data_IF_513008749453
#
_entry.id   IF_513008749453
#
_cell.length_a   1.000
_cell.length_b   1.000
_cell.length_c   1.000
_cell.angle_alpha   90.00
_cell.angle_beta   90.00
_cell.angle_gamma   90.00
#
_symmetry.space_group_name_H-M   'P 1'
#
loop_
_entity.id
_entity.type
_entity.pdbx_description
1 polymer ?
#
# COMPACT_ATOMS: atom_id res chain seq x y z
N UNK A 1 -16.03 74.31 -1.21
CA UNK A 1 -14.75 74.43 -1.86
C UNK A 1 -13.92 73.37 -1.33
N UNK A 2 -13.27 72.38 -2.17
CA UNK A 2 -12.49 71.94 -2.33
C UNK A 2 -11.83 70.67 -1.00
N UNK A 3 -11.90 69.38 -1.02
CA UNK A 3 -10.49 68.33 -1.15
C UNK A 3 -10.49 67.93 0.04
N UNK A 4 -10.37 66.51 0.78
CA UNK A 4 -9.43 65.76 0.24
C UNK A 4 -9.93 64.79 0.79
N UNK A 5 -10.63 63.48 0.26
CA UNK A 5 -9.62 62.21 0.00
C UNK A 5 -8.89 61.88 0.82
N UNK A 6 -9.32 60.46 1.60
CA UNK A 6 -9.28 58.83 0.70
C UNK A 6 -10.25 58.14 1.61
N UNK A 7 -10.66 56.83 0.38
CA UNK A 7 -11.41 55.81 0.37
C UNK A 7 -11.16 54.58 1.19
N UNK A 8 -11.73 53.88 1.94
CA UNK A 8 -12.55 52.36 2.70
C UNK A 8 -11.69 51.42 1.70
N UNK A 9 -11.09 50.45 2.48
CA UNK A 9 -10.99 49.18 2.09
C UNK A 9 -12.08 48.16 3.07
N UNK A 10 -12.86 47.17 2.67
CA UNK A 10 -13.26 46.02 3.41
C UNK A 10 -11.90 44.82 2.89
N UNK A 11 -12.26 43.51 3.58
CA UNK A 11 -12.10 42.14 3.38
C UNK A 11 -10.57 41.82 3.38
N UNK A 12 -9.85 40.95 4.66
CA UNK A 12 -9.19 40.17 4.36
C UNK A 12 -9.23 39.39 5.39
N UNK A 13 -10.23 38.07 5.18
CA UNK A 13 -10.47 36.78 6.07
C UNK A 13 -9.72 35.74 4.91
N UNK A 14 -8.49 35.77 5.82
CA UNK A 14 -7.65 34.90 5.05
C UNK A 14 -7.06 33.99 6.24
N UNK A 15 -7.08 32.69 5.92
CA UNK A 15 -6.54 31.68 6.27
C UNK A 15 -5.21 31.71 6.88
N UNK A 16 -4.93 31.37 7.98
CA UNK A 16 -3.52 30.92 8.96
C UNK A 16 -3.64 30.24 10.43
N UNK A 17 -3.79 28.71 9.83
CA UNK A 17 -3.69 27.64 10.97
C UNK A 17 -2.94 26.71 10.18
N UNK A 18 -1.65 27.01 10.12
CA UNK A 18 -0.81 25.91 9.45
C UNK A 18 0.00 25.76 11.15
N UNK A 19 -0.62 24.18 10.91
CA UNK A 19 -0.41 23.04 12.70
C UNK A 19 1.33 23.29 13.15
N UNK A 20 1.12 23.57 14.55
CA UNK A 20 2.12 23.39 15.08
C UNK A 20 3.05 22.40 15.06
N UNK A 21 4.49 22.00 14.13
CA UNK A 21 5.22 20.79 14.33
C UNK A 21 5.90 20.96 15.56
N UNK A 22 5.52 20.22 16.40
CA UNK A 22 6.58 20.33 17.77
C UNK A 22 8.02 19.53 17.30
N UNK A 23 8.90 20.36 16.91
CA UNK A 23 10.07 20.14 17.09
C UNK A 23 10.51 20.00 18.36
N UNK A 24 11.06 19.07 18.24
CA UNK A 24 12.59 18.83 19.86
C UNK A 24 13.90 19.17 19.52
N UNK A 25 14.38 20.63 19.76
CA UNK A 25 15.72 20.28 19.05
C UNK A 25 16.65 19.66 20.28
N UNK A 26 17.17 18.98 19.88
CA UNK A 26 18.21 17.92 20.61
C UNK A 26 19.17 18.70 20.74
N UNK A 27 19.88 19.35 22.10
CA UNK A 27 21.38 19.55 22.66
C UNK A 27 21.67 18.30 22.40
N UNK A 28 22.86 17.91 21.98
CA UNK A 28 23.87 17.32 21.36
C UNK A 28 24.64 16.83 23.19
N UNK A 29 24.16 15.66 23.43
CA UNK A 29 24.56 14.79 24.38
C UNK A 29 25.18 13.79 23.90
N UNK A 30 27.05 13.94 24.20
CA UNK A 30 27.92 12.71 23.62
C UNK A 30 27.34 11.27 23.98
N UNK A 31 27.05 10.54 23.34
CA UNK A 31 26.80 9.19 23.66
C UNK A 31 28.53 8.96 23.04
N UNK A 32 29.17 8.04 24.49
CA UNK A 32 30.14 7.35 24.38
C UNK A 32 29.83 5.79 23.75
N UNK A 33 30.55 5.96 22.38
CA UNK A 33 30.50 4.31 21.78
C UNK A 33 30.96 3.21 23.17
N UNK A 34 30.01 1.89 23.41
CA UNK A 34 30.30 1.38 23.93
C UNK A 34 30.78 0.16 22.62
N UNK A 35 32.37 0.07 22.26
CA UNK A 35 32.95 -0.53 21.38
C UNK A 35 32.59 -1.99 21.93
N UNK A 36 31.72 -2.92 21.35
CA UNK A 36 32.01 -4.01 21.39
C UNK A 36 31.82 -4.70 19.93
N UNK A 37 32.48 -4.39 19.07
CA UNK A 37 32.45 -4.92 17.52
C UNK A 37 32.71 -6.46 17.56
N UNK A 38 30.91 -6.99 17.95
CA UNK A 38 30.66 -8.44 17.26
C UNK A 38 30.80 -7.63 15.78
N UNK A 39 31.55 -8.62 15.23
CA UNK A 39 30.99 -8.74 13.48
C UNK A 39 29.78 -9.20 13.27
N UNK A 40 28.68 -8.27 13.03
CA UNK A 40 27.39 -8.74 12.57
C UNK A 40 27.86 -9.56 11.66
N UNK A 41 27.44 -10.62 10.68
CA UNK A 41 27.24 -10.98 9.58
C UNK A 41 27.09 -10.08 9.17
N UNK A 42 27.58 -10.47 7.32
CA UNK A 42 27.42 -9.92 6.31
C UNK A 42 26.10 -9.16 5.23
N UNK A 43 25.22 -10.41 6.25
CA UNK A 43 23.89 -10.18 5.50
C UNK A 43 22.65 -9.62 6.34
N UNK A 44 23.08 -8.63 7.46
CA UNK A 44 22.21 -8.14 8.07
C UNK A 44 22.34 -6.60 7.60
N UNK A 45 21.08 -6.12 7.44
CA UNK A 45 21.27 -4.52 6.62
C UNK A 45 21.77 -3.32 7.62
N UNK A 46 22.49 -2.66 7.51
CA UNK A 46 22.95 -1.59 8.43
C UNK A 46 22.21 -0.15 8.13
N UNK A 47 20.94 -0.19 9.50
CA UNK A 47 20.57 1.00 9.58
C UNK A 47 21.05 2.09 10.51
N UNK A 48 22.51 2.60 10.85
CA UNK A 48 23.48 3.29 11.79
C UNK A 48 22.90 4.60 10.92
N UNK A 49 22.37 5.57 12.06
CA UNK A 49 22.44 7.14 11.34
C UNK A 49 20.86 7.19 10.23
N UNK A 50 20.23 6.00 9.81
CA UNK A 50 19.13 6.12 9.28
C UNK A 50 18.18 6.63 9.93
N UNK A 51 16.87 7.61 9.06
CA UNK A 51 15.72 8.14 9.92
C UNK A 51 14.42 7.53 8.98
N UNK A 52 13.83 6.71 10.10
CA UNK A 52 12.37 6.32 9.79
C UNK A 52 11.31 6.98 10.04
N UNK A 53 10.29 6.89 9.53
CA UNK A 53 9.07 7.15 9.94
C UNK A 53 8.64 6.15 10.10
N UNK A 54 7.48 5.68 11.25
CA UNK A 54 6.43 4.64 12.05
C UNK A 54 6.04 5.26 12.61
N UNK A 55 4.77 4.37 13.53
CA UNK A 55 4.10 4.78 14.50
C UNK A 55 4.11 5.12 16.23
N UNK A 56 4.37 6.51 16.25
CA UNK A 56 4.99 6.66 17.40
C UNK A 56 4.38 6.12 18.57
N UNK A 57 3.22 4.88 18.88
CA UNK A 57 3.67 4.27 20.14
C UNK A 57 4.52 3.04 19.62
N UNK A 58 5.15 2.95 18.72
CA UNK A 58 5.91 1.57 18.74
C UNK A 58 7.58 2.59 19.23
N UNK A 59 7.59 3.50 19.43
CA UNK A 59 8.84 4.43 19.97
C UNK A 59 8.86 4.43 21.08
N UNK A 60 7.51 4.84 21.42
CA UNK A 60 7.16 4.87 22.99
C UNK A 60 7.38 3.20 23.89
N UNK A 61 6.88 2.19 23.10
CA UNK A 61 6.93 1.06 23.69
C UNK A 61 8.20 0.63 23.87
N UNK A 62 9.00 0.91 23.08
CA UNK A 62 10.41 1.04 23.04
C UNK A 62 11.65 1.96 23.76
N UNK A 63 10.74 2.94 24.33
CA UNK A 63 11.54 4.07 24.68
C UNK A 63 12.51 4.44 23.76
N UNK A 64 12.09 4.69 22.56
CA UNK A 64 12.94 5.56 21.39
C UNK A 64 12.42 6.98 21.38
N UNK A 65 13.72 8.24 21.70
CA UNK A 65 13.12 9.16 21.37
C UNK A 65 12.83 9.84 20.08
N UNK A 66 11.47 10.15 19.88
CA UNK A 66 11.40 10.82 18.72
C UNK A 66 11.90 11.66 17.73
N UNK A 67 12.70 12.05 16.74
CA UNK A 67 13.05 13.29 16.31
C UNK A 67 11.78 14.49 15.66
N UNK A 68 10.93 14.16 15.17
CA UNK A 68 9.44 14.96 15.11
C UNK A 68 8.52 13.84 15.29
N UNK A 69 7.16 14.47 15.60
CA UNK A 69 5.83 13.87 15.36
C UNK A 69 4.98 15.02 14.84
N UNK A 70 3.89 13.51 14.57
CA UNK A 70 2.79 14.78 14.14
C UNK A 70 1.44 14.45 15.01
N UNK A 71 0.86 15.17 15.72
CA UNK A 71 -0.31 14.27 17.19
C UNK A 71 -1.51 13.65 16.18
N UNK A 72 -2.27 14.65 15.31
CA UNK A 72 -3.37 13.97 14.67
C UNK A 72 -3.03 12.18 13.80
N UNK A 73 -1.91 12.20 13.24
CA UNK A 73 -1.84 11.01 12.56
C UNK A 73 -0.77 9.79 13.10
N UNK A 74 -0.43 10.24 14.43
CA UNK A 74 0.86 9.03 15.24
C UNK A 74 1.57 9.16 13.98
N UNK A 75 2.34 9.46 13.39
CA UNK A 75 3.04 9.28 12.30
C UNK A 75 4.45 10.30 13.39
N UNK A 76 5.83 9.19 13.73
CA UNK A 76 6.90 10.14 14.11
C UNK A 76 8.17 9.71 13.17
N UNK A 77 9.16 10.63 12.93
CA UNK A 77 10.78 10.16 12.79
C UNK A 77 11.39 10.05 13.69
N UNK A 78 12.36 8.84 13.83
CA UNK A 78 13.45 8.63 14.34
C UNK A 78 14.80 8.06 13.70
N UNK A 79 15.37 8.65 14.13
CA UNK A 79 17.06 8.50 13.89
C UNK A 79 17.16 7.05 14.66
N UNK A 80 17.33 5.56 14.25
CA UNK A 80 17.68 4.35 14.73
C UNK A 80 19.26 3.62 14.09
N UNK A 81 19.41 3.02 15.07
CA UNK A 81 20.46 2.12 14.27
C UNK A 81 19.81 0.29 14.01
N UNK A 82 20.80 -0.40 13.95
CA UNK A 82 20.12 -1.66 13.47
C UNK A 82 19.69 -2.43 14.19
N UNK A 83 20.20 -2.26 15.83
CA UNK A 83 19.44 -3.24 16.78
C UNK A 83 17.97 -2.27 17.20
N UNK A 84 17.85 -1.20 17.14
CA UNK A 84 16.28 -0.87 17.34
C UNK A 84 15.48 -0.88 16.17
N UNK A 85 16.47 -0.47 14.49
CA UNK A 85 14.93 -1.46 13.64
C UNK A 85 14.95 -2.70 13.80
N UNK A 86 15.82 -3.42 14.14
CA UNK A 86 14.77 -4.70 14.64
C UNK A 86 14.16 -4.98 15.49
N UNK A 87 14.05 -4.34 16.52
CA UNK A 87 13.24 -3.95 17.56
C UNK A 87 11.72 -3.44 17.08
N UNK A 88 11.71 -2.73 16.55
CA UNK A 88 10.74 -1.92 15.70
C UNK A 88 10.12 -3.01 14.73
N UNK A 89 10.96 -3.39 14.06
CA UNK A 89 9.76 -4.24 13.06
C UNK A 89 9.52 -5.89 13.80
N UNK A 90 10.44 -6.10 15.07
CA UNK A 90 9.74 -7.14 16.32
C UNK A 90 8.73 -6.62 16.61
N UNK A 91 8.46 -5.66 17.22
CA UNK A 91 6.86 -4.69 17.76
C UNK A 91 5.87 -4.72 16.55
N UNK A 92 6.61 -4.28 14.99
CA UNK A 92 5.77 -4.31 14.39
C UNK A 92 4.84 -5.53 14.57
N UNK A 93 5.49 -6.90 14.30
CA UNK A 93 4.87 -7.91 13.95
C UNK A 93 4.01 -8.45 15.24
N UNK A 94 4.68 -7.93 16.48
CA UNK A 94 3.86 -8.47 17.60
C UNK A 94 2.51 -7.83 17.46
N UNK A 95 2.50 -6.53 17.09
CA UNK A 95 1.08 -5.98 16.82
C UNK A 95 0.55 -6.34 15.65
N UNK A 96 1.13 -7.21 14.73
CA UNK A 96 0.51 -7.82 13.60
C UNK A 96 0.61 -6.98 12.52
N UNK A 97 1.49 -6.36 12.46
CA UNK A 97 1.90 -5.52 10.84
C UNK A 97 2.97 -6.66 9.82
N UNK A 98 2.91 -6.21 8.60
CA UNK A 98 3.87 -6.60 7.68
C UNK A 98 5.06 -5.79 7.68
N UNK A 99 4.99 -4.47 7.45
CA UNK A 99 5.66 -3.00 7.52
C UNK A 99 5.29 -2.73 8.90
N UNK A 100 5.73 -1.45 9.08
CA UNK A 100 5.88 -1.34 10.34
C UNK A 100 6.78 0.24 10.42
N UNK A 101 7.66 0.70 9.44
CA UNK A 101 8.25 1.75 8.79
C UNK A 101 8.70 1.92 7.57
N UNK A 102 8.95 3.24 7.25
CA UNK A 102 9.24 3.88 5.74
C UNK A 102 10.85 4.75 6.15
N UNK A 103 11.54 4.53 5.51
CA UNK A 103 12.75 4.69 5.51
C UNK A 103 13.14 6.24 4.85
N UNK A 104 13.23 7.38 5.18
CA UNK A 104 13.14 9.08 4.96
C UNK A 104 14.36 9.49 4.93
N UNK A 105 15.00 9.13 5.09
CA UNK A 105 16.57 9.55 4.48
C UNK A 105 17.74 9.08 5.91
N UNK A 106 19.07 9.72 5.89
CA UNK A 106 20.06 9.63 6.63
C UNK A 106 20.06 10.94 7.68
N UNK A 107 20.63 10.68 8.64
CA UNK A 107 20.60 11.90 9.92
C UNK A 107 21.71 13.26 9.96
N UNK A 108 22.63 12.54 8.96
CA UNK A 108 23.60 13.35 9.03
C UNK A 108 23.61 14.34 7.75
N UNK A 109 22.19 13.75 6.73
CA UNK A 109 22.18 15.03 5.85
C UNK A 109 20.70 15.35 6.02
N UNK A 110 19.89 15.12 6.59
CA UNK A 110 18.14 15.58 7.21
C UNK A 110 18.46 16.79 7.59
N UNK A 111 17.83 17.54 7.07
CA UNK A 111 17.10 19.26 7.24
C UNK A 111 15.85 19.62 7.81
N UNK A 112 15.54 20.26 8.59
CA UNK A 112 14.47 20.48 9.32
C UNK A 112 13.55 21.14 8.13
N UNK A 113 13.69 21.33 6.79
CA UNK A 113 12.80 21.65 5.87
C UNK A 113 12.47 20.37 5.65
N UNK A 114 13.45 18.77 5.54
CA UNK A 114 13.02 17.40 4.74
C UNK A 114 11.71 17.28 6.01
N UNK A 115 12.29 17.49 7.07
CA UNK A 115 10.63 16.97 8.26
C UNK A 115 9.73 17.26 7.54
N UNK A 116 9.61 18.64 7.49
CA UNK A 116 8.29 19.60 6.53
C UNK A 116 7.86 18.49 5.88
N UNK A 117 8.24 18.35 4.80
CA UNK A 117 8.22 17.97 4.01
C UNK A 117 7.95 15.87 3.52
N UNK A 118 7.69 15.48 4.81
CA UNK A 118 7.43 14.22 4.74
C UNK A 118 6.51 14.69 5.58
N UNK A 119 6.10 15.25 6.60
CA UNK A 119 4.34 15.35 7.06
C UNK A 119 3.69 15.59 6.51
N UNK A 120 4.20 17.19 5.56
CA UNK A 120 2.86 17.96 4.84
C UNK A 120 2.25 16.82 3.99
N UNK A 121 2.21 16.19 2.88
CA UNK A 121 1.69 15.36 2.43
C UNK A 121 0.61 14.14 3.30
N UNK A 122 1.32 13.91 4.34
CA UNK A 122 0.55 12.98 4.86
C UNK A 122 -0.55 14.00 5.65
N UNK A 123 -0.49 14.94 6.41
CA UNK A 123 -1.09 15.64 6.96
C UNK A 123 -2.33 16.17 6.04
N UNK A 124 -1.83 16.55 5.25
CA UNK A 124 -3.00 17.22 4.43
C UNK A 124 -3.57 16.31 3.48
N UNK A 125 -3.47 15.22 2.98
CA UNK A 125 -4.24 14.33 2.72
C UNK A 125 -4.89 13.26 3.65
N UNK A 126 -4.31 13.47 4.96
CA UNK A 126 -5.52 12.84 6.34
C UNK A 126 -6.43 14.29 6.42
N UNK A 127 -6.55 15.52 6.31
CA UNK A 127 -7.46 16.22 6.48
C UNK A 127 -8.53 16.10 5.75
N UNK A 128 -7.81 15.95 4.28
CA UNK A 128 -8.97 15.55 3.20
C UNK A 128 -9.86 14.68 3.04
N UNK A 129 -9.07 13.52 4.22
CA UNK A 129 -10.07 12.53 4.38
C UNK A 129 -10.85 12.24 5.24
N UNK A 130 -10.67 13.34 6.18
CA UNK A 130 -11.41 13.29 7.19
C UNK A 130 -12.87 14.80 6.90
N UNK A 131 -12.59 15.42 5.79
CA UNK A 131 -13.23 16.23 4.61
C UNK A 131 -14.45 15.27 4.07
N UNK A 132 -13.97 14.22 2.93
CA UNK A 132 -14.58 13.42 2.71
C UNK A 132 -15.46 12.42 3.53
N UNK A 133 -14.56 11.95 4.37
CA UNK A 133 -15.88 11.09 5.24
C UNK A 133 -16.76 11.80 6.24
N UNK A 134 -16.48 13.08 6.56
CA UNK A 134 -18.00 13.80 6.85
C UNK A 134 -18.77 14.02 5.51
N UNK A 135 -18.10 14.29 4.30
CA UNK A 135 -19.37 14.24 3.00
C UNK A 135 -19.96 12.73 2.98
N UNK A 136 -19.33 11.76 3.37
CA UNK A 136 -19.76 10.72 2.86
C UNK A 136 -20.90 10.13 3.91
N UNK A 137 -20.67 10.80 5.20
CA UNK A 137 -22.19 10.30 6.33
C UNK A 137 -23.57 10.95 5.62
N UNK A 138 -23.16 12.01 5.31
CA UNK A 138 -24.76 12.67 4.53
C UNK A 138 -25.36 11.38 3.51
N UNK A 139 -25.00 10.57 2.96
CA UNK A 139 -25.24 9.35 2.26
C UNK A 139 -25.86 9.97 0.83
N UNK A 140 -25.64 11.10 0.48
CA UNK A 140 -26.04 11.61 -0.75
C UNK A 140 -24.74 10.85 -2.00
N UNK A 141 -23.68 10.77 -1.89
CA UNK A 141 -22.75 10.01 -2.53
C UNK A 141 -22.60 8.62 -2.76
N UNK A 142 -23.06 8.08 -1.85
CA UNK A 142 -23.27 6.44 -1.75
C UNK A 142 -24.61 5.99 -2.36
N UNK A 143 -25.72 6.89 -2.29
CA UNK A 143 -27.00 6.35 -3.02
C UNK A 143 -26.65 6.85 -4.35
N UNK A 144 -25.87 7.55 -4.90
CA UNK A 144 -25.41 8.15 -6.55
C UNK A 144 -24.45 7.66 -7.35
N UNK A 145 -23.59 6.61 -6.13
CA UNK A 145 -22.31 6.15 -7.47
C UNK A 145 -23.02 5.09 -8.18
N UNK A 146 -22.51 4.92 -9.09
CA UNK A 146 -23.36 4.31 -10.12
C UNK A 146 -21.97 3.79 -11.01
N UNK A 147 -21.93 2.43 -11.01
CA UNK A 147 -21.17 1.66 -11.98
C UNK A 147 -21.81 1.40 -13.15
N UNK A 148 -22.01 2.09 -14.36
CA UNK A 148 -22.53 2.18 -14.74
C UNK A 148 -21.62 2.02 -16.59
N UNK A 149 -20.33 1.07 -16.10
CA UNK A 149 -19.63 0.69 -17.03
C UNK A 149 -20.24 -0.23 -18.39
N UNK A 150 -21.41 -0.20 -18.26
CA UNK A 150 -21.64 -0.86 -19.81
C UNK A 150 -21.33 -2.82 -20.00
N UNK A 151 -20.80 -2.88 -18.89
CA UNK A 151 -20.46 -4.36 -18.92
C UNK A 151 -20.72 -4.85 -17.81
N UNK A 152 -21.30 -6.38 -17.79
CA UNK A 152 -21.34 -7.50 -16.98
C UNK A 152 -20.12 -7.79 -16.13
N UNK A 153 -20.19 -6.69 -15.32
CA UNK A 153 -18.79 -7.07 -14.35
C UNK A 153 -19.24 -8.55 -13.54
N UNK A 154 -20.55 -8.79 -13.22
CA UNK A 154 -20.53 -10.42 -12.62
C UNK A 154 -20.06 -11.18 -13.13
N UNK A 155 -20.32 -11.18 -14.36
CA UNK A 155 -19.79 -12.35 -15.79
C UNK A 155 -18.25 -12.97 -15.68
N UNK A 156 -17.67 -11.46 -14.80
CA UNK A 156 -16.07 -11.38 -14.97
C UNK A 156 -15.34 -11.68 -13.69
N UNK A 157 -16.39 -11.38 -12.58
CA UNK A 157 -16.01 -11.43 -10.93
C UNK A 157 -16.24 -13.58 -10.94
N UNK A 158 -17.21 -14.18 -11.63
CA UNK A 158 -17.43 -15.43 -11.79
C UNK A 158 -16.41 -16.65 -12.21
N UNK A 159 -15.58 -15.76 -12.75
CA UNK A 159 -14.51 -16.33 -13.73
C UNK A 159 -13.24 -16.25 -12.86
N UNK A 160 -13.03 -15.98 -11.61
CA UNK A 160 -12.71 -16.01 -10.47
C UNK A 160 -12.15 -17.50 -9.82
N UNK A 161 -11.09 -18.41 -10.32
CA UNK A 161 -10.60 -19.93 -9.62
C UNK A 161 -10.12 -19.59 -8.72
N UNK A 162 -10.60 -20.25 -7.59
CA UNK A 162 -9.65 -20.90 -6.11
C UNK A 162 -8.45 -21.43 -6.97
N UNK A 163 -8.40 -22.52 -7.66
CA UNK A 163 -7.13 -23.56 -7.79
C UNK A 163 -6.35 -23.15 -8.38
N UNK A 164 -6.94 -21.59 -9.73
CA UNK A 164 -5.53 -20.87 -10.10
C UNK A 164 -4.50 -19.97 -9.17
N UNK A 165 -5.56 -19.92 -8.40
CA UNK A 165 -4.83 -18.86 -6.95
C UNK A 165 -4.10 -19.73 -6.15
N UNK A 166 -4.52 -20.87 -5.80
CA UNK A 166 -3.75 -21.66 -4.91
C UNK A 166 -2.63 -22.09 -5.88
N UNK A 167 -2.82 -23.01 -7.06
CA UNK A 167 -1.29 -22.83 -7.79
C UNK A 167 -0.29 -22.21 -8.18
N UNK A 168 -0.77 -20.41 -8.00
CA UNK A 168 0.41 -19.56 -7.72
C UNK A 168 1.02 -19.40 -6.71
N UNK A 169 0.32 -19.75 -5.28
CA UNK A 169 0.81 -20.02 -4.16
C UNK A 169 2.11 -21.22 -4.09
N UNK A 170 1.40 -22.14 -4.39
CA UNK A 170 2.14 -23.46 -4.47
C UNK A 170 3.74 -23.21 -5.11
N UNK A 171 3.85 -22.36 -6.67
CA UNK A 171 4.74 -21.82 -7.26
C UNK A 171 5.60 -20.97 -6.56
N UNK A 172 5.17 -19.71 -6.03
CA UNK A 172 6.05 -18.36 -5.84
C UNK A 172 6.22 -18.82 -4.62
N UNK A 173 5.66 -19.84 -3.60
CA UNK A 173 6.14 -20.06 -2.28
C UNK A 173 7.24 -21.27 -2.26
N UNK A 174 7.17 -21.87 -2.97
CA UNK A 174 8.01 -22.74 -3.40
C UNK A 174 9.86 -22.43 -4.06
N UNK A 175 9.82 -20.98 -3.76
CA UNK A 175 11.26 -20.55 -3.81
C UNK A 175 11.59 -20.22 -2.44
N UNK A 176 13.21 -20.71 -2.62
CA UNK A 176 13.52 -21.06 -0.80
C UNK A 176 13.26 -19.46 -0.22
N UNK A 177 13.79 -18.39 -0.56
CA UNK A 177 12.91 -17.14 -0.30
C UNK A 177 13.35 -16.04 -1.32
N UNK A 178 12.09 -15.12 -0.97
CA UNK A 178 12.13 -14.13 -2.20
C UNK A 178 12.84 -13.00 -1.94
N UNK A 179 13.50 -12.73 -1.01
CA UNK A 179 13.91 -11.61 0.11
C UNK A 179 15.26 -10.75 -1.05
N UNK A 180 14.92 -9.17 -0.82
CA UNK A 180 15.57 -8.11 -1.46
C UNK A 180 16.95 -8.20 -1.81
N UNK A 181 17.43 -9.09 -0.97
CA UNK A 181 18.96 -8.88 -0.97
C UNK A 181 19.48 -10.55 -1.18
N UNK A 182 18.38 -11.54 -1.25
CA UNK A 182 18.70 -12.73 -1.39
C UNK A 182 19.94 -12.89 -2.56
N UNK A 183 20.80 -13.94 -2.86
CA UNK A 183 21.82 -13.77 -3.83
C UNK A 183 20.87 -14.07 -5.25
N UNK A 184 19.50 -14.69 -5.14
CA UNK A 184 18.40 -15.37 -6.29
C UNK A 184 17.47 -14.54 -6.71
N UNK A 185 17.81 -13.26 -5.55
CA UNK A 185 16.52 -12.04 -5.38
C UNK A 185 16.08 -11.24 -6.90
N UNK A 186 16.13 -11.99 -7.90
CA UNK A 186 15.56 -11.24 -9.10
C UNK A 186 14.61 -12.86 -10.06
N UNK A 187 14.82 -14.01 -9.29
CA UNK A 187 14.70 -15.24 -10.42
C UNK A 187 13.20 -15.38 -10.62
N UNK A 188 12.47 -15.35 -9.43
CA UNK A 188 11.14 -15.48 -8.49
C UNK A 188 10.27 -13.97 -9.85
N UNK A 189 11.80 -12.71 -9.72
CA UNK A 189 10.87 -11.69 -10.72
C UNK A 189 10.90 -11.82 -12.15
N UNK A 190 11.48 -12.62 -12.71
CA UNK A 190 11.65 -12.61 -13.88
C UNK A 190 10.80 -13.96 -14.67
N UNK A 191 10.94 -14.90 -13.80
CA UNK A 191 10.33 -16.11 -13.98
C UNK A 191 8.10 -15.57 -14.27
N UNK A 192 7.85 -14.53 -13.02
CA UNK A 192 6.90 -14.01 -12.78
C UNK A 192 6.35 -13.27 -13.89
N UNK A 193 7.54 -12.29 -14.34
CA UNK A 193 7.20 -11.53 -15.79
C UNK A 193 6.89 -12.44 -16.54
N UNK A 194 7.65 -13.25 -16.95
CA UNK A 194 7.52 -14.30 -18.06
C UNK A 194 6.43 -15.10 -17.97
N UNK A 195 5.41 -15.79 -16.83
CA UNK A 195 4.78 -15.79 -16.74
C UNK A 195 3.44 -15.25 -17.22
N UNK A 196 3.38 -13.58 -16.89
CA UNK A 196 2.39 -12.78 -17.03
C UNK A 196 3.14 -12.15 -18.77
N UNK A 197 3.63 -12.44 -19.22
CA UNK A 197 3.65 -11.95 -20.85
C UNK A 197 3.92 -13.26 -21.87
N UNK A 198 3.60 -14.38 -21.51
CA UNK A 198 3.15 -15.60 -21.56
C UNK A 198 1.18 -15.49 -21.59
N UNK A 199 0.58 -15.45 -20.26
CA UNK A 199 -0.65 -14.85 -20.69
C UNK A 199 -1.15 -14.22 -21.39
N UNK A 200 -0.62 -12.89 -21.21
CA UNK A 200 -1.24 -11.60 -22.34
C UNK A 200 -0.56 -11.66 -23.62
N UNK A 201 0.44 -12.62 -24.17
CA UNK A 201 0.25 -13.43 -25.57
C UNK A 201 -0.28 -14.24 -25.97
N UNK A 202 -1.02 -15.23 -25.13
CA UNK A 202 -2.08 -16.26 -25.20
C UNK A 202 -3.37 -15.24 -25.33
N UNK A 203 -3.55 -14.39 -24.58
CA UNK A 203 -5.18 -13.73 -24.90
C UNK A 203 -4.77 -13.03 -26.19
N UNK A 204 -4.08 -12.77 -27.29
CA UNK A 204 -4.09 -11.62 -28.71
C UNK A 204 -4.18 -10.64 -28.05
N UNK A 205 -4.31 -9.77 -26.40
CA UNK A 205 -4.37 -8.47 -26.27
C UNK A 205 -3.24 -7.96 -26.69
N UNK A 206 -3.15 -6.90 -27.62
CA UNK A 206 -2.17 -5.36 -27.95
C UNK A 206 -1.80 -4.38 -27.08
N UNK A 207 -3.17 -4.15 -26.34
CA UNK A 207 -3.15 -2.72 -25.47
C UNK A 207 -2.48 -3.34 -23.96
N UNK A 208 -2.00 -4.41 -23.68
CA UNK A 208 -1.34 -5.24 -22.29
C UNK A 208 -0.07 -5.09 -22.53
N UNK A 209 0.27 -4.19 -22.03
CA UNK A 209 2.22 -4.53 -21.47
C UNK A 209 2.32 -4.68 -20.00
N UNK A 210 4.00 -5.84 -20.22
CA UNK A 210 4.75 -6.32 -19.30
C UNK A 210 5.88 -5.76 -19.17
N UNK A 211 6.38 -5.85 -17.99
CA UNK A 211 7.34 -4.98 -17.77
C UNK A 211 7.99 -5.27 -16.04
N UNK A 212 9.13 -4.37 -16.18
CA UNK A 212 9.98 -4.33 -14.94
C UNK A 212 10.58 -3.01 -14.52
N UNK A 213 10.41 -2.70 -13.15
CA UNK A 213 10.97 -1.28 -12.55
C UNK A 213 11.97 -1.82 -11.64
N UNK A 214 12.91 -0.39 -12.14
CA UNK A 214 14.46 -1.09 -11.38
C UNK A 214 14.12 0.21 -9.78
N UNK A 215 14.63 -0.18 -8.69
CA UNK A 215 14.87 0.73 -7.77
C UNK A 215 15.95 1.30 -7.48
N UNK A 216 16.05 2.40 -6.32
CA UNK A 216 17.68 3.19 -6.13
C UNK A 216 17.90 2.26 -4.75
N UNK A 217 16.60 1.65 -4.43
CA UNK A 217 17.22 1.08 -2.79
C UNK A 217 17.47 -0.52 -2.92
N UNK A 218 17.18 -0.80 -3.95
CA UNK A 218 17.04 -2.23 -3.89
C UNK A 218 17.42 -2.68 -5.64
N UNK A 219 18.39 -3.92 -5.15
CA UNK A 219 18.76 -4.07 -6.77
C UNK A 219 17.41 -5.12 -7.34
N UNK A 220 16.17 -6.22 -6.41
CA UNK A 220 15.31 -6.77 -6.63
C UNK A 220 14.50 -5.55 -7.47
N UNK A 221 13.89 -5.97 -8.74
CA UNK A 221 12.82 -5.29 -9.64
C UNK A 221 11.33 -5.78 -8.89
N UNK A 222 10.98 -4.63 -9.03
CA UNK A 222 9.52 -4.61 -9.43
C UNK A 222 8.74 -5.21 -10.60
N UNK A 223 7.41 -6.18 -10.56
CA UNK A 223 6.85 -6.43 -11.83
C UNK A 223 5.50 -5.65 -12.00
N UNK A 224 5.25 -5.10 -13.65
CA UNK A 224 4.72 -4.26 -13.91
C UNK A 224 3.58 -4.56 -15.19
N UNK A 225 1.90 -4.89 -14.78
CA UNK A 225 1.55 -4.81 -16.05
C UNK A 225 0.50 -3.73 -15.97
N UNK A 226 0.39 -3.14 -17.32
CA UNK A 226 -0.11 -2.56 -17.90
C UNK A 226 -1.31 -2.61 -19.01
N UNK A 227 -2.66 -2.65 -19.03
CA UNK A 227 -3.65 -2.32 -19.94
C UNK A 227 -4.09 -1.25 -19.93
N UNK A 228 -3.86 -0.49 -21.25
CA UNK A 228 -3.69 0.90 -21.33
C UNK A 228 -5.52 1.34 -22.20
N UNK A 229 -5.52 2.34 -21.23
CA UNK A 229 -7.31 2.96 -21.51
C UNK A 229 -7.16 3.03 -22.65
N UNK A 230 -8.39 3.29 -23.48
CA UNK A 230 -9.01 3.34 -24.69
C UNK A 230 -9.98 4.64 -24.71
N UNK A 231 -10.03 5.30 -23.21
CA UNK A 231 -10.55 6.61 -23.61
C UNK A 231 -9.90 7.77 -22.73
N UNK A 232 -9.31 7.36 -21.68
CA UNK A 232 -8.67 8.23 -20.62
C UNK A 232 -7.83 7.29 -20.35
N UNK A 233 -6.56 7.26 -21.16
CA UNK A 233 -5.54 6.69 -20.78
C UNK A 233 -4.05 7.10 -19.92
N UNK A 234 -4.71 8.20 -19.57
CA UNK A 234 -3.74 9.11 -18.49
C UNK A 234 -4.32 8.79 -17.31
N UNK A 235 -5.28 8.81 -16.57
CA UNK A 235 -5.86 8.03 -15.72
C UNK A 235 -5.40 6.90 -15.62
N UNK A 236 -5.23 6.55 -14.39
CA UNK A 236 -4.85 5.65 -13.87
C UNK A 236 -5.39 4.77 -12.16
N UNK A 237 -6.19 3.87 -12.79
CA UNK A 237 -6.85 2.56 -11.45
C UNK A 237 -5.07 1.48 -11.15
N UNK A 238 -4.75 1.66 -10.01
CA UNK A 238 -3.67 0.72 -9.98
C UNK A 238 -4.27 -0.66 -8.72
N UNK A 239 -3.57 -1.43 -9.09
CA UNK A 239 -3.86 -2.82 -8.20
C UNK A 239 -2.39 -2.94 -7.99
N UNK A 240 -1.93 -3.81 -6.36
CA UNK A 240 -1.10 -3.81 -6.38
C UNK A 240 -0.60 -4.92 -4.68
N UNK A 241 0.35 -5.53 -5.11
CA UNK A 241 0.70 -6.49 -3.70
C UNK A 241 2.09 -6.88 -3.76
N UNK A 242 3.00 -7.20 -2.44
CA UNK A 242 4.31 -7.17 -2.70
C UNK A 242 5.16 -8.80 -2.89
N UNK A 243 6.40 -9.03 -3.50
CA UNK A 243 7.01 -10.12 -4.32
C UNK A 243 7.54 -10.36 -3.95
N UNK A 244 7.99 -9.97 -2.24
CA UNK A 244 9.10 -10.18 -1.49
C UNK A 244 9.13 -11.09 -0.19
N UNK A 245 9.94 -11.80 0.28
CA UNK A 245 9.42 -12.26 1.63
C UNK A 245 10.58 -12.37 2.14
N UNK A 246 10.43 -12.54 3.87
CA UNK A 246 11.43 -12.63 4.76
C UNK A 246 11.46 -13.61 6.15
N UNK A 247 12.35 -13.81 6.25
CA UNK A 247 12.54 -14.30 7.79
C UNK A 247 12.96 -13.60 9.12
N UNK A 248 12.63 -13.13 9.57
CA UNK A 248 12.75 -12.13 10.82
C UNK A 248 13.12 -13.20 12.11
N UNK A 249 14.10 -13.11 12.54
CA UNK A 249 14.72 -13.77 14.05
C UNK A 249 15.27 -12.06 14.72
N UNK A 250 15.60 -12.63 16.18
CA UNK A 250 16.18 -12.46 17.19
C UNK A 250 17.67 -11.85 16.22
N UNK A 251 17.59 -10.76 16.14
CA UNK A 251 19.30 -10.26 15.50
C UNK A 251 19.08 -9.77 13.54
N UNK A 252 17.89 -9.90 13.18
CA UNK A 252 17.41 -9.19 11.91
C UNK A 252 16.64 -10.61 10.55
N UNK A 253 16.98 -9.50 9.96
CA UNK A 253 16.56 -10.65 8.65
C UNK A 253 17.41 -11.81 8.06
N UNK A 254 17.20 -12.83 8.40
CA UNK A 254 17.86 -14.37 8.02
C UNK A 254 17.64 -14.43 6.18
N UNK A 255 18.81 -13.47 5.27
CA UNK A 255 19.15 -13.40 3.98
C UNK A 255 18.97 -14.83 3.53
N UNK A 256 19.80 -16.21 3.84
CA UNK A 256 19.64 -17.42 3.52
C UNK A 256 18.98 -18.46 3.84
N UNK A 257 18.05 -17.90 4.72
CA UNK A 257 17.02 -18.93 5.63
C UNK A 257 15.53 -19.23 4.60
N UNK A 258 15.37 -20.26 4.75
CA UNK A 258 13.58 -20.14 4.20
C UNK A 258 12.61 -19.68 4.46
N UNK A 259 12.27 -18.33 3.93
CA UNK A 259 11.31 -17.46 3.87
C UNK A 259 10.02 -17.99 2.96
N UNK A 260 9.00 -18.81 3.11
CA UNK A 260 8.39 -19.14 1.50
C UNK A 260 7.47 -18.57 1.88
N UNK A 261 6.86 -17.70 2.85
CA UNK A 261 5.75 -16.23 2.46
C UNK A 261 4.94 -16.67 1.57
N UNK A 262 4.00 -17.50 2.12
CA UNK A 262 2.70 -18.59 1.49
C UNK A 262 1.45 -17.57 1.54
N UNK A 263 1.13 -16.56 2.85
CA UNK A 263 0.53 -15.86 3.05
C UNK A 263 0.69 -14.70 3.03
N UNK A 264 2.40 -14.14 3.05
CA UNK A 264 2.55 -12.92 3.04
C UNK A 264 4.30 -12.76 2.38
N UNK A 265 3.85 -12.30 1.02
CA UNK A 265 2.72 -12.24 0.17
C UNK A 265 2.18 -12.95 -1.20
N UNK A 266 2.87 -14.19 -1.11
CA UNK A 266 2.30 -15.23 -2.20
C UNK A 266 0.43 -15.13 -2.63
N UNK A 267 -0.28 -14.69 -1.29
CA UNK A 267 -1.33 -15.02 -1.38
C UNK A 267 -1.50 -13.69 -2.42
N UNK A 268 -1.64 -12.67 -1.71
CA UNK A 268 -1.99 -11.52 -2.73
C UNK A 268 -1.57 -10.91 -3.78
N UNK A 269 -0.22 -11.50 -4.37
CA UNK A 269 0.81 -11.41 -5.61
C UNK A 269 -0.33 -12.88 -6.13
N UNK A 270 -0.70 -13.59 -5.47
CA UNK A 270 -1.12 -14.78 -6.71
C UNK A 270 -2.68 -14.34 -7.28
N UNK A 271 -3.35 -13.58 -6.13
CA UNK A 271 -4.76 -13.45 -6.17
C UNK A 271 -5.03 -12.11 -7.36
N UNK A 272 -3.98 -11.61 -7.54
CA UNK A 272 -3.52 -10.43 -8.76
C UNK A 272 -3.45 -11.02 -9.89
N UNK A 273 -2.42 -12.42 -10.22
CA UNK A 273 -1.76 -12.72 -11.03
C UNK A 273 -3.59 -13.85 -11.81
N UNK A 274 -4.71 -14.10 -10.81
CA UNK A 274 -5.41 -14.27 -11.26
C UNK A 274 -6.56 -13.14 -11.61
N UNK A 275 -6.53 -12.13 -11.16
CA UNK A 275 -7.57 -10.76 -11.27
C UNK A 275 -6.86 -10.18 -12.95
N UNK A 276 -5.45 -10.27 -13.27
CA UNK A 276 -5.00 -10.24 -14.84
C UNK A 276 -5.53 -11.15 -15.48
N UNK A 277 -5.41 -12.74 -15.31
CA UNK A 277 -5.85 -13.30 -15.95
C UNK A 277 -7.14 -13.38 -16.44
N UNK A 278 -8.38 -12.76 -15.56
CA UNK A 278 -9.93 -12.06 -15.73
C UNK A 278 -9.93 -11.03 -16.80
N UNK A 279 -9.19 -10.14 -16.24
CA UNK A 279 -8.94 -8.71 -17.13
C UNK A 279 -8.59 -8.89 -18.48
N UNK A 280 -7.79 -10.21 -19.01
CA UNK A 280 -7.75 -10.60 -20.18
C UNK A 280 -8.71 -10.64 -21.18
N UNK A 281 -9.70 -11.66 -20.37
CA UNK A 281 -10.86 -12.18 -20.91
C UNK A 281 -11.59 -10.46 -21.08
N UNK A 282 -11.88 -9.23 -20.80
CA UNK A 282 -12.69 -8.51 -20.59
C UNK A 282 -12.14 -7.26 -21.86
N UNK A 283 -13.38 -7.03 -22.08
CA UNK A 283 -12.49 -5.52 -23.22
C UNK A 283 -11.86 -4.82 -22.51
N UNK A 284 -10.71 -3.70 -23.67
CA UNK A 284 -10.04 -3.02 -23.11
C UNK A 284 -10.63 -1.49 -22.15
N UNK A 285 -10.27 -1.63 -20.55
CA UNK A 285 -10.65 -0.41 -19.55
C UNK A 285 -10.45 1.03 -20.30
N UNK A 286 -11.52 1.88 -19.96
CA UNK A 286 -11.74 3.13 -20.46
C UNK A 286 -10.34 3.96 -19.75
N UNK A 287 -10.13 3.86 -18.72
CA UNK A 287 -8.84 4.34 -17.90
C UNK A 287 -8.20 3.07 -18.20
N UNK A 288 -6.45 3.87 -17.72
CA UNK A 288 -5.84 2.66 -17.52
C UNK A 288 -5.92 1.82 -16.76
N UNK A 289 -5.58 0.58 -16.39
CA UNK A 289 -4.68 0.29 -15.24
C UNK A 289 -3.56 -0.82 -15.17
N UNK A 290 -3.10 -0.23 -13.97
CA UNK A 290 -1.91 -0.56 -13.82
C UNK A 290 -1.82 -1.73 -12.12
N UNK A 291 -1.16 -2.81 -12.61
CA UNK A 291 -0.64 -3.97 -11.73
C UNK A 291 0.70 -3.67 -11.54
N UNK A 292 1.27 -3.95 -9.89
CA UNK A 292 2.18 -4.14 -9.82
C UNK A 292 2.71 -4.74 -8.43
N UNK A 293 3.61 -5.90 -8.79
CA UNK A 293 4.26 -6.46 -7.93
C UNK A 293 5.39 -6.05 -7.24
N UNK A 294 5.29 -5.26 -5.83
CA UNK A 294 6.15 -4.31 -5.48
C UNK A 294 7.39 -5.32 -4.70
N UNK A 295 8.66 -4.38 -4.86
CA UNK A 295 9.93 -5.17 -4.24
C UNK A 295 10.44 -4.62 -2.73
N UNK A 296 11.15 -5.56 -2.35
CA UNK A 296 11.41 -4.57 -1.08
C UNK A 296 10.08 -3.83 -0.11
N UNK A 297 9.08 -4.60 0.34
CA UNK A 297 7.84 -3.92 1.13
C UNK A 297 8.57 -4.44 2.41
N UNK A 298 8.93 -5.75 2.33
CA UNK A 298 9.26 -5.80 3.79
C UNK A 298 10.93 -5.32 4.67
N UNK A 299 11.06 -4.77 4.03
CA UNK A 299 12.38 -3.93 4.70
C UNK A 299 11.85 -2.52 4.75
N UNK A 300 10.73 -1.79 4.09
CA UNK A 300 10.27 -0.83 4.99
C UNK A 300 9.76 -0.06 3.51
N UNK A 301 9.23 -0.67 2.31
CA UNK A 301 8.50 -0.38 1.02
C UNK A 301 9.11 0.27 0.54
N UNK A 302 10.30 -0.29 -0.19
CA UNK A 302 11.21 0.71 -0.99
C UNK A 302 10.27 0.31 -2.60
N UNK A 303 9.94 -0.27 -2.89
CA UNK A 303 9.57 -0.47 -4.56
C UNK A 303 8.40 0.52 -4.75
N UNK A 304 7.40 0.19 -3.64
CA UNK A 304 6.35 1.15 -3.39
C UNK A 304 6.32 2.49 -3.35
N UNK A 305 7.54 2.99 -2.32
CA UNK A 305 7.71 4.04 -2.66
C UNK A 305 8.27 4.95 -4.08
N UNK A 306 9.55 4.43 -4.23
CA UNK A 306 9.98 4.37 -5.45
C UNK A 306 8.91 4.93 -7.10
N UNK A 307 8.09 3.85 -6.94
CA UNK A 307 6.90 3.65 -7.49
C UNK A 307 5.76 4.66 -7.32
N UNK A 308 5.69 5.17 -6.37
CA UNK A 308 4.79 6.29 -5.78
C UNK A 308 5.13 7.88 -6.02
N UNK A 309 6.26 8.11 -6.18
CA UNK A 309 6.98 9.49 -6.24
C UNK A 309 7.56 9.38 -7.30
N UNK A 310 7.73 8.77 -8.56
CA UNK A 310 7.77 8.67 -9.50
C UNK A 310 6.50 8.79 -10.25
N UNK A 311 5.29 8.51 -9.84
CA UNK A 311 4.37 8.88 -10.36
C UNK A 311 4.02 10.32 -9.87
N UNK A 312 4.07 10.79 -8.43
CA UNK A 312 4.22 11.73 -8.35
C UNK A 312 4.67 12.80 -8.88
N UNK A 313 6.23 12.80 -9.14
CA UNK A 313 6.52 13.93 -10.06
C UNK A 313 6.51 14.22 -11.40
N UNK A 314 6.14 12.93 -11.90
CA UNK A 314 5.34 12.57 -13.76
C UNK A 314 3.81 13.26 -13.43
N UNK A 315 3.64 13.20 -12.39
CA UNK A 315 2.29 14.42 -12.37
C UNK A 315 1.02 13.52 -13.07
N UNK A 316 1.10 11.97 -12.88
CA UNK A 316 0.10 11.00 -13.04
C UNK A 316 -1.18 11.69 -12.46
N UNK A 317 -2.38 11.40 -13.03
CA UNK A 317 -3.39 11.11 -12.51
C UNK A 317 -3.76 9.59 -12.07
N UNK A 318 -3.60 9.20 -10.75
CA UNK A 318 -3.63 7.77 -9.72
C UNK A 318 -5.26 7.96 -9.05
N UNK A 319 -6.45 7.89 -10.08
CA UNK A 319 -7.74 7.57 -9.41
C UNK A 319 -7.91 6.76 -8.04
N UNK A 320 -7.19 5.91 -8.18
CA UNK A 320 -7.43 5.07 -7.09
C UNK A 320 -6.46 3.97 -6.85
N UNK A 321 -5.62 3.36 -5.71
CA UNK A 321 -4.67 2.33 -5.36
C UNK A 321 -5.41 0.99 -4.62
N UNK A 322 -5.37 -0.37 -5.02
CA UNK A 322 -5.93 -1.14 -4.53
C UNK A 322 -4.60 -1.53 -3.83
N UNK A 323 -4.40 -2.50 -2.73
CA UNK A 323 -3.32 -3.10 -1.65
C UNK A 323 -3.90 -4.22 -1.69
N UNK A 324 -3.18 -5.69 -2.02
CA UNK A 324 -3.61 -7.14 -1.68
C UNK A 324 -2.50 -7.59 -0.82
N UNK A 325 -2.44 -7.82 0.48
CA UNK A 325 -1.22 -8.31 1.13
C UNK A 325 -2.08 -8.98 2.63
N UNK A 326 -1.75 -10.15 2.09
CA UNK A 326 -2.24 -11.28 3.02
C UNK A 326 -3.92 -11.17 2.78
N UNK A 327 -4.02 -12.89 1.75
CA UNK A 327 -5.79 -12.59 1.88
C UNK A 327 -6.15 -14.34 1.83
N UNK A 328 -4.91 -15.10 2.38
CA UNK A 328 -5.72 -16.98 2.40
C UNK A 328 -5.82 -17.39 3.85
N UNK A 329 -5.73 -16.45 4.60
CA UNK A 329 -5.69 -17.11 6.13
C UNK A 329 -7.06 -16.50 7.20
N UNK A 330 -8.44 -17.00 6.93
CA UNK A 330 -9.80 -16.49 7.07
C UNK A 330 -9.55 -16.57 8.74
N UNK A 331 -9.00 -15.15 9.20
CA UNK A 331 -8.71 -15.41 11.03
C UNK A 331 -10.04 -14.72 11.65
N UNK A 332 -11.08 -13.97 10.60
CA UNK A 332 -12.33 -14.04 11.20
C UNK A 332 -13.53 -14.71 10.90
N UNK A 333 -12.64 -15.72 10.23
CA UNK A 333 -13.65 -17.15 9.56
C UNK A 333 -13.88 -16.69 8.41
N UNK A 334 -14.75 -17.73 7.74
CA UNK A 334 -14.59 -17.65 5.97
C UNK A 334 -15.56 -16.79 5.74
N UNK A 335 -15.57 -15.67 4.44
CA UNK A 335 -16.37 -14.79 3.90
C UNK A 335 -15.89 -13.50 4.73
N UNK A 336 -15.19 -13.55 5.69
CA UNK A 336 -15.43 -11.80 6.45
C UNK A 336 -13.77 -11.78 6.26
N UNK A 337 -14.09 -10.36 5.68
CA UNK A 337 -12.77 -9.55 5.58
C UNK A 337 -12.41 -8.30 6.24
N UNK A 338 -10.77 -8.00 6.37
CA UNK A 338 -10.84 -6.46 6.96
C UNK A 338 -10.36 -5.33 6.22
N UNK A 339 -10.95 -3.97 5.69
CA UNK A 339 -11.31 -3.01 5.59
C UNK A 339 -10.63 -2.13 6.19
N UNK A 340 -8.84 -1.95 6.06
CA UNK A 340 -7.98 -0.87 7.05
C UNK A 340 -8.53 0.12 6.60
N UNK A 341 -8.91 0.83 7.59
CA UNK A 341 -9.48 2.73 8.12
C UNK A 341 -8.75 3.56 7.91
N UNK A 342 -7.70 3.47 8.41
CA UNK A 342 -6.15 4.70 8.54
C UNK A 342 -5.18 4.60 7.30
N UNK A 343 -4.67 5.66 6.98
CA UNK A 343 -3.68 5.94 5.56
C UNK A 343 -4.79 5.00 4.35
N UNK A 344 -5.63 4.91 4.53
CA UNK A 344 -6.81 4.52 3.44
C UNK A 344 -7.97 5.77 3.15
N UNK A 345 -7.97 5.61 1.42
CA UNK A 345 -9.10 6.60 1.44
C UNK A 345 -10.27 6.46 1.70
N UNK A 346 -11.50 7.11 2.23
CA UNK A 346 -12.83 6.97 2.63
C UNK A 346 -13.79 6.60 1.42
N UNK A 347 -13.48 7.30 0.28
CA UNK A 347 -14.47 7.37 -0.82
C UNK A 347 -13.82 6.20 -1.95
N UNK A 348 -12.91 5.56 -1.58
CA UNK A 348 -12.43 4.35 -2.23
C UNK A 348 -12.36 3.35 -1.34
N UNK A 349 -12.62 3.02 0.20
CA UNK A 349 -13.45 2.39 0.80
C UNK A 349 -14.81 1.95 0.75
N UNK A 350 -15.74 3.36 0.44
CA UNK A 350 -17.32 2.88 -0.46
C UNK A 350 -17.21 2.42 -1.49
N UNK A 351 -16.39 3.06 -2.57
CA UNK A 351 -15.95 1.85 -3.65
C UNK A 351 -15.91 0.21 -3.53
N UNK A 352 -15.48 0.12 -2.58
CA UNK A 352 -15.15 -1.47 -1.99
C UNK A 352 -15.91 -1.68 -1.75
N UNK A 353 -17.29 -1.02 -0.94
CA UNK A 353 -17.99 -1.58 -0.05
C UNK A 353 -19.11 -1.96 -1.13
N UNK A 354 -19.27 -1.33 -2.20
CA UNK A 354 -20.00 -1.14 -3.29
C UNK A 354 -19.89 -2.01 -4.10
N UNK A 355 -18.78 -2.40 -4.78
CA UNK A 355 -18.47 -3.94 -5.62
C UNK A 355 -18.49 -4.78 -4.33
N UNK A 356 -17.97 -4.74 -3.36
CA UNK A 356 -18.52 -6.00 -2.70
C UNK A 356 -19.85 -6.44 -2.39
N UNK A 357 -21.18 -5.40 -2.05
CA UNK A 357 -22.06 -5.52 -2.38
C UNK A 357 -22.84 -5.95 -3.39
N UNK A 358 -22.23 -5.35 -4.75
CA UNK A 358 -22.68 -5.93 -6.00
C UNK A 358 -22.53 -7.07 -6.11
N UNK A 359 -21.17 -7.55 -6.28
CA UNK A 359 -20.45 -9.03 -6.58
C UNK A 359 -19.65 -10.06 -5.68
N UNK A 360 -19.59 -9.55 -4.57
CA UNK A 360 -18.94 -10.39 -3.92
C UNK A 360 -19.87 -10.96 -2.42
N UNK A 361 -20.29 -10.23 -1.92
CA UNK A 361 -21.05 -10.46 -0.43
C UNK A 361 -20.61 -11.21 0.61
N UNK A 362 -19.14 -10.66 0.64
CA UNK A 362 -18.06 -10.78 2.10
C UNK A 362 -18.85 -9.70 2.71
N UNK A 363 -18.51 -10.08 4.21
CA UNK A 363 -18.89 -9.60 5.42
C UNK A 363 -17.48 -8.88 5.82
N UNK A 364 -17.69 -7.52 5.59
CA UNK A 364 -16.74 -6.45 5.68
C UNK A 364 -16.38 -5.50 7.35
N UNK A 365 -15.70 -6.25 7.97
CA UNK A 365 -15.26 -5.38 9.41
C UNK A 365 -14.00 -4.44 9.15
N UNK A 366 -14.16 -3.16 9.71
CA UNK A 366 -13.13 -1.97 9.94
C UNK A 366 -12.26 -2.11 10.74
N UNK A 367 -10.65 -2.28 10.46
CA UNK A 367 -9.69 -2.19 11.22
C UNK A 367 -9.17 -0.82 11.24
N UNK A 368 -7.99 -0.94 11.79
CA UNK A 368 -6.40 -0.03 11.97
C UNK A 368 -5.17 -0.57 11.94
N UNK A 369 -4.34 -0.05 11.07
CA UNK A 369 -3.06 -0.94 10.86
C UNK A 369 -1.59 0.26 11.23
N UNK A 370 -1.95 1.58 11.24
CA UNK A 370 -1.24 2.79 11.64
C UNK A 370 -0.40 2.93 10.77
N UNK A 371 1.25 3.48 10.25
CA UNK A 371 1.40 4.13 9.61
C UNK A 371 2.47 3.38 8.94
N UNK A 372 2.89 3.37 7.97
CA UNK A 372 4.09 1.92 7.21
C UNK A 372 3.45 0.66 7.43
N UNK A 373 2.28 0.23 7.59
CA UNK A 373 1.79 -0.83 7.25
C UNK A 373 1.49 -1.96 6.14
N UNK A 374 1.84 -1.73 5.07
CA UNK A 374 1.66 -1.98 4.04
C UNK A 374 2.10 -0.85 2.58
N UNK A 375 2.19 -1.46 1.40
CA UNK A 375 2.22 -0.41 -0.18
C UNK A 375 1.50 0.63 0.14
N UNK A 376 0.00 0.20 0.21
CA UNK A 376 -0.64 1.48 0.37
C UNK A 376 -0.39 3.03 0.76
N UNK A 377 0.34 2.79 1.84
CA UNK A 377 1.03 3.81 2.51
C UNK A 377 1.96 4.80 1.75
N UNK A 378 2.69 4.05 0.40
CA UNK A 378 3.86 4.54 -0.32
C UNK A 378 2.44 5.80 -1.30
N UNK A 379 1.68 5.20 -1.46
CA UNK A 379 0.46 5.82 -2.42
C UNK A 379 -0.20 6.66 -1.62
N UNK A 380 -0.36 6.56 -0.16
CA UNK A 380 -1.31 7.65 0.91
C UNK A 380 -0.13 8.89 0.48
N UNK A 381 1.15 8.63 1.43
CA UNK A 381 2.03 9.71 1.51
C UNK A 381 2.13 10.65 0.44
N UNK A 382 2.35 10.00 -0.61
CA UNK A 382 2.47 10.70 -2.54
C UNK A 382 0.83 11.53 -2.48
N UNK A 383 -0.24 11.00 -1.87
CA UNK A 383 -1.51 12.17 -1.83
C UNK A 383 -2.25 11.64 -2.95
N UNK A 384 -2.07 10.19 -3.42
CA UNK A 384 -2.86 9.18 -4.57
C UNK A 384 -3.89 8.48 -3.29
N UNK A 385 -5.19 8.57 -3.80
CA UNK A 385 -6.38 7.65 -2.98
C UNK A 385 -5.79 6.36 -3.00
N UNK A 386 -6.18 5.64 -1.92
CA UNK A 386 -5.50 4.10 -1.55
C UNK A 386 -6.53 3.49 -0.99
N UNK A 387 -6.92 2.04 -0.95
CA UNK A 387 -7.60 1.27 -0.18
C UNK A 387 -6.84 -0.32 -0.05
N UNK A 388 -7.06 -0.68 1.18
CA UNK A 388 -6.54 -1.87 1.49
C UNK A 388 -7.47 -2.65 2.55
N UNK A 389 -7.93 -3.89 1.33
CA UNK A 389 -8.41 -5.14 2.15
C UNK A 389 -7.61 -6.10 2.63
N UNK A 390 -7.78 -6.49 3.73
CA UNK A 390 -6.92 -7.77 3.94
C UNK A 390 -7.81 -8.63 4.78
N UNK A 391 -7.21 -9.97 4.83
CA UNK A 391 -8.05 -11.43 5.55
C UNK A 391 -8.38 -11.27 6.96
N UNK A 392 -7.83 -10.46 7.40
CA UNK A 392 -8.47 -10.31 9.33
C UNK A 392 -7.61 -8.66 9.80
N UNK A 393 -8.44 -8.68 11.01
CA UNK A 393 -7.78 -7.72 11.81
C UNK A 393 -6.29 -8.16 12.53
N UNK A 394 -5.33 -6.81 12.94
CA UNK A 394 -4.07 -7.66 13.28
C UNK A 394 -4.09 -8.58 14.48
N UNK A 395 -5.36 -8.36 14.91
CA UNK A 395 -5.25 -9.46 16.52
C UNK A 395 -5.19 -10.52 15.69
N UNK A 396 -6.19 -11.07 14.75
CA UNK A 396 -6.68 -12.27 14.48
C UNK A 396 -5.86 -12.54 13.10
N UNK A 397 -4.96 -11.83 12.19
CA UNK A 397 -4.28 -12.22 11.19
C UNK A 397 -3.25 -13.86 11.56
N UNK A 398 -2.54 -14.49 10.17
CA UNK A 398 -1.83 -15.51 10.55
C UNK A 398 -0.09 -15.25 11.63
N UNK A 399 -0.22 -16.47 12.44
CA UNK A 399 0.60 -15.70 13.20
C UNK A 399 2.12 -16.41 12.76
N UNK A 400 1.96 -17.18 12.10
CA UNK A 400 3.36 -17.68 11.03
C UNK A 400 4.20 -17.10 10.15
N UNK A 401 3.58 -15.41 9.77
CA UNK A 401 4.29 -14.89 8.54
C UNK A 401 5.45 -14.28 9.24
N UNK A 402 6.04 -14.09 8.02
CA UNK A 402 7.47 -13.65 8.43
C UNK A 402 8.81 -15.04 9.32
N UNK A 403 8.03 -15.88 8.92
CA UNK A 403 8.91 -17.27 9.50
C UNK A 403 8.85 -18.37 8.29
N UNK A 404 9.70 -19.87 8.48
CA UNK A 404 9.85 -20.18 7.74
C UNK A 404 8.51 -21.36 8.04
N UNK A 405 7.92 -20.75 8.65
CA UNK A 405 6.67 -21.81 8.96
C UNK A 405 5.31 -21.02 8.09
N UNK A 406 5.21 -19.74 7.68
CA UNK A 406 4.58 -18.97 6.95
C UNK A 406 4.40 -20.13 5.47
N UNK A 407 3.43 -21.49 5.23
CA UNK A 407 3.36 -22.29 4.45
C UNK A 407 2.15 -22.15 4.50
N UNK A 408 1.64 -23.04 3.03
CA UNK A 408 0.38 -23.86 2.94
C UNK A 408 0.15 -24.63 3.98
N UNK A 409 -1.50 -24.31 5.15
CA UNK A 409 -1.11 -25.31 5.98
C UNK A 409 -3.11 -25.67 5.53
N UNK A 410 -3.94 -26.04 6.88
CA UNK A 410 -4.99 -26.29 7.10
C UNK A 410 -5.56 -25.24 7.36
N UNK A 411 -5.11 -24.26 7.87
CA UNK A 411 -6.05 -23.17 8.29
C UNK A 411 -5.61 -21.91 7.22
N UNK A 412 -5.09 -22.34 5.49
CA UNK A 412 -5.29 -21.40 4.28
C UNK A 412 -6.63 -21.97 3.12
N UNK A 413 -7.08 -20.93 3.49
CA UNK A 413 -8.32 -20.84 2.54
C UNK A 413 -8.21 -20.20 0.93
N UNK A 414 -8.10 -21.36 0.05
CA UNK A 414 -7.92 -20.22 -1.53
C UNK A 414 -9.41 -19.90 -1.89
N UNK A 415 -10.71 -20.56 -0.90
CA UNK A 415 -11.89 -19.99 -1.25
C UNK A 415 -11.85 -18.55 -0.60
N UNK A 416 -11.13 -18.07 0.08
CA UNK A 416 -11.07 -16.87 1.08
C UNK A 416 -10.59 -15.92 0.01
N UNK A 417 -9.15 -16.17 -0.30
CA UNK A 417 -8.22 -15.80 -1.19
C UNK A 417 -9.51 -15.48 -2.40
N UNK A 418 -10.00 -15.86 -2.83
CA UNK A 418 -10.40 -15.93 -3.88
C UNK A 418 -11.86 -15.03 -3.97
N UNK A 419 -12.28 -14.37 -2.93
CA UNK A 419 -12.47 -13.09 -2.45
C UNK A 419 -12.19 -11.76 -2.60
N UNK A 420 -11.04 -11.69 -2.12
CA UNK A 420 -10.09 -10.58 -2.79
C UNK A 420 -9.33 -10.57 -3.97
N UNK A 421 -9.28 -11.61 -5.07
CA UNK A 421 -9.71 -11.41 -6.42
C UNK A 421 -10.27 -11.20 -7.09
N UNK A 422 -11.77 -11.64 -6.51
CA UNK A 422 -13.27 -10.95 -7.02
C UNK A 422 -13.30 -10.12 -6.62
N UNK A 423 -12.87 -9.27 -5.23
CA UNK A 423 -13.00 -8.08 -5.32
C UNK A 423 -12.23 -6.91 -6.23
N UNK A 424 -10.83 -7.24 -6.61
CA UNK A 424 -9.49 -6.75 -7.50
C UNK A 424 -10.09 -6.61 -9.10
N UNK A 425 -11.30 -7.89 -9.12
CA UNK A 425 -11.76 -7.91 -10.71
C UNK A 425 -12.84 -6.76 -10.49
N UNK A 426 -13.72 -6.98 -9.94
CA UNK A 426 -14.78 -5.33 -9.87
C UNK A 426 -14.42 -4.16 -9.55
N UNK A 427 -13.48 -3.99 -8.25
CA UNK A 427 -12.49 -2.90 -8.49
C UNK A 427 -12.26 -2.10 -9.99
N UNK A 428 -11.35 -3.11 -10.44
CA UNK A 428 -10.73 -2.41 -11.62
C UNK A 428 -11.85 -2.50 -12.45
N UNK A 429 -12.91 -3.15 -12.78
CA UNK A 429 -13.62 -2.88 -13.73
C UNK A 429 -14.49 -2.18 -14.03
N UNK A 430 -15.36 -2.27 -12.20
CA UNK A 430 -15.96 -0.49 -12.05
C UNK A 430 -15.21 0.53 -11.92
N UNK A 431 -14.05 0.98 -11.45
CA UNK A 431 -13.82 1.88 -11.42
C UNK A 431 -12.98 2.46 -12.43
N UNK A 432 -12.30 1.50 -13.21
CA UNK A 432 -12.08 1.72 -15.05
C UNK A 432 -12.94 2.66 -16.02
N UNK A 433 -14.11 1.90 -15.68
CA UNK A 433 -15.14 1.89 -16.52
C UNK A 433 -16.21 3.18 -16.34
N UNK A 434 -15.73 3.69 -14.93
CA UNK A 434 -16.85 4.60 -14.98
C UNK A 434 -15.97 6.20 -14.60
N UNK A 435 -17.17 7.07 -14.41
CA UNK A 435 -16.49 8.47 -14.35
C UNK A 435 -16.32 8.78 -12.91
N UNK A 436 -16.73 8.25 -11.95
CA UNK A 436 -16.11 8.37 -10.58
C UNK A 436 -15.02 8.70 -10.03
N UNK A 437 -14.63 9.52 -9.52
CA UNK A 437 -13.31 10.17 -8.92
C UNK A 437 -13.40 10.66 -7.58
N UNK A 438 -12.67 11.06 -6.93
CA UNK A 438 -12.94 11.54 -5.32
C UNK A 438 -13.20 12.95 -5.60
N UNK A 439 -12.86 13.48 -6.60
CA UNK A 439 -14.01 14.75 -6.46
C UNK A 439 -15.13 14.38 -6.87
N UNK A 440 -16.00 13.50 -7.12
CA UNK A 440 -17.42 13.27 -7.49
C UNK A 440 -17.98 12.93 -5.84
N UNK A 441 -17.37 12.71 -4.85
CA UNK A 441 -17.95 13.34 -3.62
C UNK A 441 -18.41 14.46 -3.58
N UNK A 442 -18.18 15.53 -3.82
CA UNK A 442 -18.51 16.79 -3.75
C UNK A 442 -19.34 17.23 -4.89
N UNK A 443 -19.76 16.90 -5.69
CA UNK A 443 -20.52 16.85 -7.14
C UNK A 443 -21.93 16.91 -6.48
N UNK A 444 -22.78 17.43 -5.84
CA UNK A 444 -23.83 17.64 -5.72
C UNK A 444 -24.87 17.36 -7.19
N UNK A 445 -24.70 16.48 -7.67
CA UNK A 445 -25.36 16.55 -9.22
C UNK A 445 -26.14 18.13 -9.25
N UNK A 446 -26.09 18.91 -10.46
CA UNK A 446 -26.57 19.48 -11.25
C UNK A 446 -27.90 18.65 -11.71
N UNK A 447 -29.06 19.38 -11.27
CA UNK A 447 -30.21 18.44 -11.43
C UNK A 447 -30.05 19.59 -13.30
N UNK A 448 -29.76 18.52 -14.23
CA UNK A 448 -28.94 18.91 -15.37
C UNK A 448 -27.88 18.19 -15.68
N UNK A 449 -27.81 17.15 -16.61
CA UNK A 449 -27.14 16.46 -17.75
C UNK A 449 -28.22 16.22 -18.52
#
# INVERSE_FOLDING_TARGET
MLHTQLTSRQLLRGTSRITALFMTLLSLSLIMPLTSSAHLPDDIEEFEGRVIATDLQILKDLSITPLAFEPETQVALASINTAQMIAISTRAHELGRCGGYTIVGELATLKSTDVHSFFLPIIERHRKDLDLQKALRDGAYLSKMSFNSGLNVQSYVDQVEPLNIKEKVEWLSGYSTRFHKGEQNNVHVEDMKNMLEQMVRASGRQDVKVGLVEHKKTTQKSVHVRFVGSVFADEHVVLGGHLDSVYWKLGGVLASEPAPGSDDNASGSSALVETVRVLLSAPAPRRTVDFYWYAAEEVGLFGSQDIAEDHKRENKNVVGALQLDMVMYPGLGAGTITSISDFTSPWLRAVLARVNDEYVKARIEESQCRYGCSDHASWYKNGFPSVFPTESSLKHMNKLIHTPNDKINAESSFEHAAIFSKLAVGFALELANSRETENSVYEVPASQW
#
